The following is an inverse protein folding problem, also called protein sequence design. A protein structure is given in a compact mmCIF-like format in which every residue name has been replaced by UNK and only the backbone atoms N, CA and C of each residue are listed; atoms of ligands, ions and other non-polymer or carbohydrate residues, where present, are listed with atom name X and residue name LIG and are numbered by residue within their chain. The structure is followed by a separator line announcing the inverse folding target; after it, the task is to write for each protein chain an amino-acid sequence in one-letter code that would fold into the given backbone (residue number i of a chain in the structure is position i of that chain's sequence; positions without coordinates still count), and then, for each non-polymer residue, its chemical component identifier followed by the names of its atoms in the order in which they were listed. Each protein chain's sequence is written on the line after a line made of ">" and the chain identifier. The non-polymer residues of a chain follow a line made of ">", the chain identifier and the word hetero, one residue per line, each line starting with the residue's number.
data_IF_814481656597
#
_entry.id   IF_814481656597
#
_cell.length_a   1.000
_cell.length_b   1.000
_cell.length_c   1.000
_cell.angle_alpha   90.00
_cell.angle_beta   90.00
_cell.angle_gamma   90.00
#
_symmetry.space_group_name_H-M   'P 1'
#
loop_
_entity.id
_entity.type
_entity.pdbx_description
1 polymer ?
#
# COMPACT_ATOMS: atom_id res chain seq x y z
N UNK A 1 50.58 -3.32 11.76
CA UNK A 1 50.09 -2.54 13.07
C UNK A 1 48.74 -2.97 11.98
N UNK A 2 47.89 -4.12 12.36
CA UNK A 2 46.20 -3.96 12.44
C UNK A 2 45.54 -3.70 13.43
N UNK A 3 44.86 -2.98 13.11
CA UNK A 3 43.60 -2.25 13.60
C UNK A 3 42.77 -3.23 13.00
N UNK A 4 41.37 -3.88 14.36
CA UNK A 4 40.71 -4.66 14.61
C UNK A 4 39.14 -3.78 14.39
N UNK A 5 38.45 -4.32 13.14
CA UNK A 5 37.18 -3.55 13.28
C UNK A 5 36.59 -4.41 14.19
N UNK A 6 35.66 -3.88 15.26
CA UNK A 6 34.48 -4.26 15.94
C UNK A 6 33.59 -4.63 15.27
N UNK A 7 32.88 -5.58 15.78
CA UNK A 7 31.44 -6.36 14.84
C UNK A 7 30.58 -5.46 16.14
N UNK A 8 29.80 -4.97 15.67
CA UNK A 8 28.01 -4.72 15.91
C UNK A 8 27.82 -5.81 15.78
N UNK A 9 26.82 -6.38 17.26
CA UNK A 9 26.30 -7.36 17.61
C UNK A 9 24.93 -6.81 17.55
N UNK A 10 24.34 -7.19 16.21
CA UNK A 10 22.50 -6.64 16.14
C UNK A 10 21.79 -8.15 17.39
N UNK A 11 21.13 -6.69 18.17
CA UNK A 11 20.47 -7.13 19.71
C UNK A 11 18.94 -7.67 18.78
N UNK A 12 18.12 -9.01 19.11
CA UNK A 12 17.04 -9.42 19.00
C UNK A 12 16.16 -8.15 19.67
N UNK A 13 14.73 -8.30 18.56
CA UNK A 13 13.63 -7.15 19.02
C UNK A 13 13.16 -8.03 20.09
N UNK A 14 13.39 -8.62 21.56
CA UNK A 14 12.79 -8.98 22.49
C UNK A 14 12.69 -7.61 23.12
N UNK A 15 10.81 -7.60 23.74
CA UNK A 15 10.11 -7.10 24.44
C UNK A 15 11.14 -5.59 25.75
N UNK A 16 10.67 -4.53 25.16
CA UNK A 16 11.30 -3.82 26.16
C UNK A 16 9.84 -3.83 27.41
N UNK A 17 10.69 -4.09 28.55
CA UNK A 17 10.29 -3.73 29.89
C UNK A 17 10.64 -3.07 30.28
N UNK A 18 10.95 -1.51 30.19
CA UNK A 18 11.60 -1.13 30.94
C UNK A 18 10.83 -0.63 32.04
N UNK A 19 11.66 -1.76 33.46
CA UNK A 19 11.36 -1.04 34.81
C UNK A 19 12.59 0.23 35.31
N UNK A 20 12.05 1.63 35.01
CA UNK A 20 12.62 2.29 35.78
C UNK A 20 12.11 2.01 37.34
N UNK A 21 13.33 2.46 37.70
CA UNK A 21 13.10 2.79 39.48
C UNK A 21 13.72 4.50 39.15
N UNK A 22 12.84 5.19 39.07
CA UNK A 22 13.31 6.40 39.38
C UNK A 22 11.32 7.11 39.92
N UNK A 23 10.96 7.38 40.81
CA UNK A 23 10.08 7.92 40.89
C UNK A 23 9.69 9.46 40.31
N UNK A 24 9.03 9.60 39.08
CA UNK A 24 8.37 10.60 38.80
C UNK A 24 7.53 9.99 37.30
N UNK A 25 6.08 10.20 37.47
CA UNK A 25 4.91 10.28 36.92
C UNK A 25 5.37 11.28 35.22
N UNK A 26 6.21 10.74 34.41
CA UNK A 26 5.76 11.66 33.15
C UNK A 26 4.77 10.32 32.86
N UNK A 27 3.63 11.30 32.51
CA UNK A 27 2.29 10.80 32.04
C UNK A 27 2.77 10.55 30.23
N UNK A 28 3.39 9.03 30.23
CA UNK A 28 2.86 8.12 29.06
C UNK A 28 1.08 8.61 28.38
N UNK A 29 1.46 9.52 27.74
CA UNK A 29 0.41 10.14 26.84
C UNK A 29 -0.05 8.42 26.01
N UNK A 30 -0.47 7.43 26.74
CA UNK A 30 -0.95 6.39 25.47
C UNK A 30 -1.64 7.15 24.95
N UNK A 31 -0.42 7.24 23.55
CA UNK A 31 -1.49 7.30 22.05
C UNK A 31 -2.66 6.10 21.76
N UNK A 32 -3.77 6.38 21.87
CA UNK A 32 -4.91 5.51 21.61
C UNK A 32 -4.01 5.28 19.83
N UNK A 33 -4.67 3.85 19.39
CA UNK A 33 -4.32 3.80 18.29
C UNK A 33 -5.04 4.44 17.13
N UNK A 34 -5.17 4.75 15.85
CA UNK A 34 -5.86 5.22 14.77
C UNK A 34 -7.00 3.64 15.42
N UNK A 35 -8.49 3.91 15.32
CA UNK A 35 -9.63 3.42 15.02
C UNK A 35 -10.47 3.63 14.51
N UNK A 36 -11.37 2.70 13.16
CA UNK A 36 -12.61 3.07 12.80
C UNK A 36 -13.58 2.75 13.30
N UNK A 37 -14.06 3.59 13.66
CA UNK A 37 -15.43 3.00 14.63
C UNK A 37 -16.71 3.32 14.08
N UNK A 38 -17.08 3.81 12.60
CA UNK A 38 -18.40 3.38 11.80
C UNK A 38 -17.38 3.59 10.23
N UNK A 39 -18.67 2.61 9.82
CA UNK A 39 -18.48 2.95 7.96
C UNK A 39 -20.05 2.97 7.56
N UNK A 40 -20.30 3.68 7.03
CA UNK A 40 -21.48 4.09 6.08
C UNK A 40 -21.41 3.88 4.80
N UNK A 41 -21.67 2.56 3.97
CA UNK A 41 -21.75 2.44 2.81
C UNK A 41 -23.40 2.53 1.92
N UNK A 42 -23.28 3.78 1.00
CA UNK A 42 -24.56 4.21 0.46
C UNK A 42 -24.20 3.87 -0.89
N UNK A 43 -25.15 2.90 -1.79
CA UNK A 43 -25.05 2.72 -2.97
C UNK A 43 -23.28 2.75 -3.55
N UNK A 44 -22.80 1.73 -2.76
CA UNK A 44 -21.37 1.31 -2.97
C UNK A 44 -21.28 0.24 -3.34
N UNK A 45 -21.26 -0.56 -4.43
CA UNK A 45 -21.17 -1.87 -5.15
C UNK A 45 -22.42 -2.48 -4.75
N UNK A 46 -22.33 -3.50 -4.13
CA UNK A 46 -23.44 -4.01 -4.12
C UNK A 46 -24.18 -3.64 -2.65
N UNK A 47 -24.06 -2.97 -1.54
CA UNK A 47 -24.36 -2.20 -0.47
C UNK A 47 -25.47 -0.91 -0.85
N UNK A 48 -26.96 -0.83 -1.14
CA UNK A 48 -27.47 0.09 -0.92
C UNK A 48 -27.76 1.16 0.45
N UNK A 49 -27.45 0.52 1.51
CA UNK A 49 -27.58 1.34 2.57
C UNK A 49 -27.14 1.12 3.37
N UNK A 50 -25.89 0.99 4.26
CA UNK A 50 -25.15 0.03 5.09
C UNK A 50 -24.55 0.58 6.35
N UNK A 51 -25.00 0.21 7.68
CA UNK A 51 -23.97 1.38 8.85
C UNK A 51 -23.38 0.16 9.31
N UNK A 52 -21.47 0.36 9.65
CA UNK A 52 -21.28 -0.93 10.51
C UNK A 52 -20.60 -0.15 11.39
N UNK A 53 -20.66 -0.53 12.67
CA UNK A 53 -19.64 -0.15 13.80
C UNK A 53 -18.95 -1.21 14.43
N UNK A 54 -17.82 -0.52 14.61
CA UNK A 54 -16.46 -1.32 15.27
C UNK A 54 -16.49 -1.12 16.98
N UNK A 55 -17.03 -2.11 17.63
CA UNK A 55 -16.58 -1.74 19.00
C UNK A 55 -15.79 -2.86 19.26
N UNK A 56 -14.99 -3.47 18.54
CA UNK A 56 -13.63 -4.89 19.29
C UNK A 56 -12.59 -4.26 17.98
N UNK A 57 -11.09 -4.27 18.98
CA UNK A 57 -9.87 -4.03 17.82
C UNK A 57 -9.97 -5.57 16.76
N UNK A 58 -10.41 -6.72 16.69
CA UNK A 58 -10.65 -7.55 16.44
C UNK A 58 -12.38 -8.09 15.60
N UNK A 59 -12.32 -7.91 14.13
CA UNK A 59 -14.04 -7.82 13.65
C UNK A 59 -13.55 -9.06 13.12
N UNK A 60 -14.34 -10.14 12.43
CA UNK A 60 -14.53 -10.76 11.63
C UNK A 60 -15.77 -10.73 10.60
N UNK A 61 -15.47 -10.82 9.45
CA UNK A 61 -16.80 -10.76 8.92
C UNK A 61 -17.02 -12.15 8.08
N UNK A 62 -18.18 -12.26 8.64
CA UNK A 62 -18.11 -14.14 7.80
C UNK A 62 -19.36 -13.89 6.71
N UNK A 63 -19.52 -14.90 5.48
CA UNK A 63 -20.32 -14.85 4.49
C UNK A 63 -20.31 -15.88 3.80
N UNK A 64 -20.84 -16.73 2.70
CA UNK A 64 -20.21 -16.83 1.36
C UNK A 64 -19.34 -16.31 0.45
N UNK A 65 -19.28 -16.59 -0.61
CA UNK A 65 -19.27 -16.00 -1.45
C UNK A 65 -19.69 -14.95 -2.43
N UNK A 66 -19.09 -13.80 -2.75
CA UNK A 66 -20.26 -12.86 -3.53
C UNK A 66 -21.17 -11.82 -2.47
N UNK A 67 -21.29 -11.92 -1.60
CA UNK A 67 -22.27 -11.66 -0.75
C UNK A 67 -21.80 -10.02 -0.54
N UNK A 68 -20.52 -9.52 -0.36
CA UNK A 68 -20.09 -8.20 -0.40
C UNK A 68 -18.87 -8.18 0.80
N UNK A 69 -18.31 -9.23 1.59
CA UNK A 69 -17.15 -9.14 2.43
C UNK A 69 -15.89 -8.66 1.97
N UNK A 70 -15.50 -8.70 0.57
CA UNK A 70 -14.42 -7.99 0.05
C UNK A 70 -14.54 -6.30 -0.24
N UNK A 71 -15.94 -6.05 -0.40
CA UNK A 71 -16.37 -5.09 -0.95
C UNK A 71 -16.20 -3.84 0.10
N UNK A 72 -16.62 -4.43 1.32
CA UNK A 72 -16.64 -3.75 2.47
C UNK A 72 -15.51 -3.22 3.05
N UNK A 73 -13.91 -4.32 2.58
CA UNK A 73 -12.37 -3.84 3.14
C UNK A 73 -12.31 -3.12 1.73
N UNK A 74 -12.61 -3.12 0.81
CA UNK A 74 -12.29 -2.25 -1.02
C UNK A 74 -12.75 -0.73 -0.04
N UNK A 75 -13.77 -0.83 0.32
CA UNK A 75 -14.15 0.81 0.75
C UNK A 75 -13.52 1.20 1.95
N UNK A 76 -12.58 0.70 2.94
CA UNK A 76 -11.97 1.03 3.70
C UNK A 76 -10.62 1.25 3.07
N UNK A 77 -9.75 0.88 2.18
CA UNK A 77 -8.93 0.36 1.22
C UNK A 77 -8.79 1.68 0.47
N UNK A 78 -9.84 1.81 -0.18
CA UNK A 78 -10.54 3.56 -0.84
C UNK A 78 -10.19 4.52 -0.50
N UNK A 79 -10.67 4.67 0.54
CA UNK A 79 -10.47 5.77 1.57
C UNK A 79 -9.17 5.96 2.34
N UNK A 80 -8.75 5.09 2.34
CA UNK A 80 -7.06 5.51 3.26
C UNK A 80 -6.43 5.57 1.63
N UNK A 81 -6.24 5.11 0.82
CA UNK A 81 -5.28 5.12 -0.23
C UNK A 81 -5.60 5.76 -1.45
N UNK A 82 -6.82 6.53 -1.27
CA UNK A 82 -7.48 6.80 -2.63
C UNK A 82 -8.30 5.83 -4.29
N UNK A 83 -7.37 4.96 -4.28
CA UNK A 83 -7.08 3.60 -5.35
C UNK A 83 -8.24 2.40 -4.68
N UNK A 84 -8.45 1.67 -5.50
CA UNK A 84 -8.65 0.22 -5.24
C UNK A 84 -7.98 -0.51 -6.05
N UNK A 85 -7.40 -1.82 -5.83
CA UNK A 85 -6.81 -2.59 -6.39
C UNK A 85 -7.60 -3.56 -7.34
N UNK A 86 -8.98 -3.53 -7.27
CA UNK A 86 -10.25 -4.51 -8.16
C UNK A 86 -10.49 -3.84 -9.66
N UNK A 87 -10.21 -2.28 -9.42
CA UNK A 87 -10.86 -1.27 -10.37
C UNK A 87 -10.44 -0.61 -11.19
N UNK A 88 -10.71 -0.13 -11.81
CA UNK A 88 -9.82 1.18 -12.84
C UNK A 88 -10.77 2.31 -12.97
N UNK A 89 -12.33 1.92 -13.24
CA UNK A 89 -13.15 2.79 -13.47
C UNK A 89 -14.26 3.04 -11.74
N UNK A 90 -14.64 4.59 -11.92
CA UNK A 90 -15.04 4.75 -10.46
C UNK A 90 -16.88 4.57 -10.43
N UNK A 91 -17.22 4.28 -11.87
CA UNK A 91 -18.89 3.57 -12.25
C UNK A 91 -18.36 2.62 -11.63
N UNK A 92 -18.19 1.83 -11.55
CA UNK A 92 -17.99 -0.17 -11.25
C UNK A 92 -17.68 -0.16 -9.56
N UNK A 93 -17.42 1.39 -8.76
CA UNK A 93 -17.98 1.40 -7.39
C UNK A 93 -19.24 1.95 -6.76
N UNK A 94 -19.87 2.36 -7.69
CA UNK A 94 -21.66 2.86 -7.62
C UNK A 94 -22.33 1.27 -8.05
N UNK A 95 -23.12 1.12 -6.56
CA UNK A 95 -24.14 -0.20 -7.57
C UNK A 95 -25.10 0.50 -8.50
N UNK A 96 -25.53 -0.77 -9.19
CA UNK A 96 -25.86 -0.95 -10.15
C UNK A 96 -27.47 0.06 -10.40
N UNK A 97 -27.56 0.94 -11.61
CA UNK A 97 -28.77 1.58 -11.67
C UNK A 97 -28.64 3.04 -11.02
N UNK A 98 -27.74 3.13 -10.08
CA UNK A 98 -27.67 4.50 -9.46
C UNK A 98 -26.51 5.62 -9.77
N UNK A 99 -26.74 6.52 -10.00
CA UNK A 99 -25.87 7.57 -10.33
C UNK A 99 -24.67 8.10 -9.35
N UNK A 100 -24.48 7.74 -8.20
CA UNK A 100 -23.67 8.34 -7.14
C UNK A 100 -23.63 6.92 -6.03
N UNK A 101 -22.69 6.88 -5.55
CA UNK A 101 -22.41 5.95 -4.03
C UNK A 101 -21.81 7.28 -3.06
N UNK A 102 -21.78 6.77 -1.96
CA UNK A 102 -20.96 7.52 -0.90
C UNK A 102 -20.25 6.52 0.12
N UNK A 103 -19.58 6.68 0.22
CA UNK A 103 -18.20 5.76 1.71
C UNK A 103 -18.41 7.03 2.68
N UNK A 104 -18.42 6.75 3.69
CA UNK A 104 -18.67 7.67 5.13
C UNK A 104 -17.90 7.06 6.03
N UNK A 105 -16.71 7.45 6.96
CA UNK A 105 -16.18 6.73 8.33
C UNK A 105 -15.72 7.49 9.27
N UNK A 106 -16.14 7.42 10.30
CA UNK A 106 -15.62 7.69 11.59
C UNK A 106 -14.55 7.02 12.44
N UNK A 107 -13.15 7.88 12.13
CA UNK A 107 -11.70 7.22 12.63
C UNK A 107 -11.96 8.14 14.07
N UNK A 108 -11.35 7.26 14.81
CA UNK A 108 -10.92 7.68 16.15
C UNK A 108 -9.75 8.10 15.77
N UNK A 109 -8.63 9.22 16.03
CA UNK A 109 -7.39 9.05 16.05
C UNK A 109 -6.52 10.35 17.11
N UNK A 110 -5.73 9.56 17.99
CA UNK A 110 -5.27 10.35 18.76
C UNK A 110 -6.08 11.25 19.57
N UNK A 111 -7.43 10.45 20.08
CA UNK A 111 -7.92 10.99 21.10
C UNK A 111 -9.05 11.75 20.20
N UNK A 112 -9.11 11.86 18.99
CA UNK A 112 -10.42 13.25 18.69
C UNK A 112 -11.07 12.07 17.61
N UNK A 113 -12.26 12.56 17.54
CA UNK A 113 -12.91 11.25 15.87
C UNK A 113 -12.85 12.47 14.74
N UNK A 114 -12.70 11.72 13.72
CA UNK A 114 -12.84 12.61 12.44
C UNK A 114 -13.89 11.75 11.58
N UNK A 115 -14.44 12.75 11.33
CA UNK A 115 -15.53 11.96 9.72
C UNK A 115 -14.99 12.11 8.18
N UNK A 116 -14.77 11.24 7.65
CA UNK A 116 -14.42 11.06 6.33
C UNK A 116 -15.24 10.69 5.20
N UNK A 117 -15.64 11.62 4.13
CA UNK A 117 -16.30 10.95 3.64
C UNK A 117 -15.78 11.17 2.06
N UNK A 118 -16.17 9.99 1.20
CA UNK A 118 -16.13 10.09 -0.14
C UNK A 118 -17.17 9.85 -1.25
N UNK A 119 -17.33 10.75 -2.10
CA UNK A 119 -18.78 10.78 -2.68
C UNK A 119 -17.98 10.46 -4.53
N UNK A 120 -18.68 9.18 -4.72
CA UNK A 120 -18.37 8.64 -5.95
C UNK A 120 -19.56 8.97 -6.92
N UNK A 121 -18.86 9.24 -8.39
CA UNK A 121 -20.22 9.93 -9.38
C UNK A 121 -19.75 8.65 -10.38
N UNK A 122 -20.49 7.89 -11.63
CA UNK A 122 -21.12 7.53 -12.91
C UNK A 122 -19.85 9.07 -13.73
N UNK A 123 -20.81 10.08 -13.94
CA UNK A 123 -20.22 10.94 -14.48
C UNK A 123 -19.65 11.70 -14.13
N UNK A 124 -18.43 12.22 -13.55
CA UNK A 124 -17.83 13.39 -12.17
C UNK A 124 -16.80 12.95 -11.63
N UNK A 125 -16.38 13.78 -11.21
CA UNK A 125 -15.41 13.63 -10.05
C UNK A 125 -15.73 13.56 -8.89
N UNK A 126 -14.99 12.47 -8.02
CA UNK A 126 -14.98 12.13 -6.88
C UNK A 126 -15.16 13.46 -6.11
N UNK A 127 -15.83 13.52 -4.82
CA UNK A 127 -16.05 14.55 -3.98
C UNK A 127 -15.51 14.40 -2.31
N UNK A 128 -14.25 14.86 -2.17
CA UNK A 128 -14.21 14.53 -0.22
C UNK A 128 -14.40 15.17 0.39
N UNK A 129 -15.44 15.41 1.57
CA UNK A 129 -15.07 16.06 3.04
C UNK A 129 -14.45 14.96 3.91
N UNK A 130 -13.84 16.44 4.99
CA UNK A 130 -13.52 15.83 6.09
C UNK A 130 -14.31 17.00 7.30
N UNK A 131 -15.40 16.49 8.59
CA UNK A 131 -15.61 16.89 9.15
C UNK A 131 -16.89 18.10 8.56
N UNK A 132 -17.45 17.42 7.58
CA UNK A 132 -18.78 17.93 7.16
C UNK A 132 -17.70 18.79 5.72
N UNK A 133 -16.39 19.48 5.83
CA UNK A 133 -16.22 20.37 5.38
C UNK A 133 -15.82 19.86 4.16
N UNK A 134 -15.91 20.40 2.91
CA UNK A 134 -15.86 19.61 1.45
C UNK A 134 -14.37 20.12 1.26
N UNK A 135 -13.62 18.89 0.80
CA UNK A 135 -12.10 19.05 0.14
C UNK A 135 -11.65 19.99 -1.32
N UNK A 136 -10.78 20.70 -1.29
CA UNK A 136 -10.20 20.68 -2.60
C UNK A 136 -10.22 19.81 -3.68
N UNK A 137 -9.35 18.82 -2.74
CA UNK A 137 -8.86 17.31 -3.81
C UNK A 137 -8.91 16.75 -3.16
N UNK A 138 -9.79 15.15 -3.80
CA UNK A 138 -9.62 14.23 -2.76
C UNK A 138 -8.96 13.39 -2.17
N UNK A 139 -7.01 13.80 -2.69
CA UNK A 139 -6.15 13.69 -2.20
C UNK A 139 -6.07 14.08 -0.62
N UNK A 140 -6.68 15.20 -0.59
CA UNK A 140 -6.61 15.78 0.93
C UNK A 140 -6.91 14.81 1.78
N UNK A 141 -7.89 13.61 2.07
CA UNK A 141 -8.15 12.51 2.61
C UNK A 141 -7.33 11.60 3.21
N UNK A 142 -6.29 11.46 2.47
CA UNK A 142 -4.85 10.52 2.91
C UNK A 142 -4.27 10.89 3.73
N UNK A 143 -3.91 10.39 4.43
CA UNK A 143 -3.29 10.13 6.02
C UNK A 143 -4.05 10.49 6.86
N UNK A 144 -5.47 10.66 6.48
CA UNK A 144 -6.43 10.69 7.36
C UNK A 144 -6.34 9.48 8.11
N UNK A 145 -6.31 8.59 7.30
CA UNK A 145 -6.62 7.11 8.01
C UNK A 145 -5.89 6.17 6.61
N UNK A 146 -4.85 5.16 7.81
CA UNK A 146 -3.77 4.37 6.98
C UNK A 146 -4.33 2.80 7.49
N UNK A 147 -4.15 2.26 6.14
CA UNK A 147 -4.61 0.78 6.16
C UNK A 147 -3.72 0.35 5.18
N UNK A 148 -3.69 -1.37 5.64
CA UNK A 148 -2.41 -2.56 4.74
C UNK A 148 -3.66 -3.57 4.65
N UNK A 149 -4.08 -3.78 3.51
CA UNK A 149 -4.46 -4.49 3.08
C UNK A 149 -3.85 -5.78 2.21
N UNK A 150 -4.25 -7.10 2.68
CA UNK A 150 -3.81 -8.07 2.29
C UNK A 150 -4.59 -8.87 1.89
N UNK A 151 -4.65 -9.58 0.81
CA UNK A 151 -5.74 -10.45 -0.30
C UNK A 151 -4.94 -11.73 -1.01
N UNK A 152 -5.64 -12.11 -1.79
CA UNK A 152 -4.86 -13.42 -2.54
C UNK A 152 -4.30 -12.58 -3.60
N UNK A 153 -4.73 -11.27 -4.48
CA UNK A 153 -4.60 -10.62 -5.20
C UNK A 153 -2.70 -10.13 -5.18
N UNK A 154 -2.48 -10.22 -3.47
CA UNK A 154 -0.94 -9.62 -3.30
C UNK A 154 0.06 -10.58 -3.81
N UNK A 155 -0.47 -11.91 -4.24
CA UNK A 155 0.62 -12.78 -5.07
C UNK A 155 0.74 -12.39 -6.17
N UNK A 156 0.14 -11.32 -6.48
CA UNK A 156 1.22 -10.60 -8.06
C UNK A 156 1.92 -9.57 -8.02
N UNK A 157 2.69 -9.50 -6.33
CA UNK A 157 3.68 -8.91 -6.06
C UNK A 157 4.80 -9.48 -6.61
N UNK A 158 4.70 -10.80 -6.25
CA UNK A 158 5.69 -11.85 -6.77
C UNK A 158 5.69 -12.18 -8.23
N UNK A 159 4.11 -12.88 -8.54
CA UNK A 159 4.67 -13.38 -10.10
C UNK A 159 4.29 -12.29 -11.09
N UNK A 160 3.32 -11.08 -10.87
CA UNK A 160 2.77 -10.06 -11.70
C UNK A 160 4.17 -9.25 -12.36
N UNK A 161 3.92 -8.52 -13.35
CA UNK A 161 4.86 -7.45 -13.66
C UNK A 161 5.12 -6.58 -12.69
N UNK A 162 5.96 -5.79 -13.62
CA UNK A 162 6.71 -4.57 -12.50
C UNK A 162 5.79 -3.65 -12.24
N UNK A 163 4.48 -3.62 -12.82
CA UNK A 163 4.04 -3.21 -12.81
C UNK A 163 2.80 -3.24 -11.95
N UNK A 164 2.23 -4.28 -10.65
CA UNK A 164 2.05 -4.59 -9.59
C UNK A 164 3.02 -4.09 -8.56
N UNK A 165 4.13 -4.24 -8.60
CA UNK A 165 5.35 -3.50 -7.64
C UNK A 165 5.43 -2.49 -7.45
N UNK A 166 5.50 -1.72 -8.98
CA UNK A 166 5.46 -0.03 -8.34
C UNK A 166 3.90 0.47 -8.28
N UNK A 167 2.72 -0.30 -8.48
CA UNK A 167 1.71 0.33 -8.30
C UNK A 167 1.78 -0.18 -6.41
N UNK A 168 2.16 -1.14 -5.81
CA UNK A 168 2.26 -1.53 -4.20
C UNK A 168 3.11 -0.30 -3.64
N UNK A 169 4.58 -0.02 -4.15
CA UNK A 169 5.37 1.21 -3.37
C UNK A 169 4.63 2.26 -3.55
N UNK A 170 3.88 2.51 -4.88
CA UNK A 170 3.58 4.20 -5.23
C UNK A 170 1.89 4.00 -3.84
N UNK A 171 1.75 2.84 -3.35
CA UNK A 171 0.59 2.81 -2.82
C UNK A 171 0.98 3.09 -1.14
N UNK A 172 1.85 2.53 -0.44
CA UNK A 172 2.64 2.78 0.50
C UNK A 172 2.84 4.42 0.57
N UNK A 173 3.59 4.62 -0.60
CA UNK A 173 4.33 5.99 -0.71
C UNK A 173 3.42 7.19 -0.51
N UNK A 174 2.00 6.84 -0.83
CA UNK A 174 1.14 7.92 -0.92
C UNK A 174 0.15 7.90 0.74
N UNK A 175 0.67 7.15 1.62
CA UNK A 175 -0.02 6.55 2.85
C UNK A 175 0.43 7.24 3.74
N UNK A 176 1.96 7.23 3.49
CA UNK A 176 3.51 7.95 4.08
C UNK A 176 3.58 9.67 3.73
N UNK A 177 3.34 9.92 2.62
CA UNK A 177 3.55 10.97 2.10
C UNK A 177 2.77 11.13 1.17
N UNK A 178 1.21 11.89 1.61
CA UNK A 178 -0.04 12.33 0.77
C UNK A 178 0.26 13.09 -0.63
N UNK A 179 1.41 14.25 -0.57
CA UNK A 179 1.71 14.94 -1.20
C UNK A 179 2.29 14.50 -2.33
N UNK A 180 2.98 13.11 -2.56
CA UNK A 180 3.28 12.22 -3.57
C UNK A 180 2.45 11.84 -4.49
N UNK A 181 0.95 11.79 -4.06
CA UNK A 181 -0.07 11.73 -4.97
C UNK A 181 0.05 12.76 -6.48
N UNK A 182 0.29 14.06 -6.06
CA UNK A 182 0.61 14.87 -6.69
C UNK A 182 1.86 14.64 -7.64
N UNK A 183 2.67 14.48 -7.14
CA UNK A 183 4.14 14.04 -7.77
C UNK A 183 3.77 13.14 -9.36
N UNK A 184 3.20 12.10 -8.25
CA UNK A 184 2.73 10.84 -9.71
C UNK A 184 1.79 11.05 -10.58
N UNK A 185 0.93 12.73 -10.39
CA UNK A 185 -0.26 12.90 -11.48
C UNK A 185 0.49 14.01 -12.44
N UNK A 186 1.47 14.37 -11.72
CA UNK A 186 2.62 15.67 -12.67
C UNK A 186 2.74 14.95 -13.80
N UNK A 187 4.11 13.62 -13.29
CA UNK A 187 4.81 12.83 -13.97
C UNK A 187 3.54 12.22 -15.25
N UNK A 188 2.84 11.89 -14.66
CA UNK A 188 1.76 10.97 -15.83
C UNK A 188 1.34 12.16 -16.82
N UNK A 189 1.04 13.08 -16.61
CA UNK A 189 0.70 13.98 -17.11
C UNK A 189 1.70 14.45 -18.29
N UNK A 190 2.73 14.39 -17.80
CA UNK A 190 4.05 14.93 -18.47
C UNK A 190 4.38 13.68 -19.66
N UNK A 191 4.52 12.70 -18.59
CA UNK A 191 4.33 11.03 -20.00
C UNK A 191 3.24 10.66 -20.70
N UNK A 192 2.80 11.57 -20.38
CA UNK A 192 1.23 11.50 -21.63
C UNK A 192 1.49 12.50 -22.59
N UNK A 193 1.86 13.88 -22.44
CA UNK A 193 2.13 14.62 -23.67
C UNK A 193 3.56 14.16 -24.10
N UNK A 194 4.35 13.73 -23.57
CA UNK A 194 5.58 13.44 -24.24
C UNK A 194 5.53 12.31 -25.19
N UNK A 195 4.71 11.12 -24.65
CA UNK A 195 4.26 10.14 -25.44
C UNK A 195 3.42 10.38 -26.73
N UNK A 196 2.37 11.22 -26.49
CA UNK A 196 1.88 12.02 -27.74
C UNK A 196 2.31 12.49 -28.99
N UNK A 197 3.62 13.77 -28.19
CA UNK A 197 4.66 13.53 -29.09
C UNK A 197 5.06 12.87 -30.13
N UNK A 198 5.83 11.78 -29.38
CA UNK A 198 6.53 10.72 -29.94
C UNK A 198 5.82 9.95 -30.94
N UNK A 199 4.83 9.43 -30.46
CA UNK A 199 3.92 8.85 -31.41
C UNK A 199 3.65 9.69 -33.05
N UNK A 200 3.26 10.98 -32.35
CA UNK A 200 3.04 11.91 -33.78
C UNK A 200 4.40 12.00 -34.80
N UNK A 201 5.76 11.55 -34.09
CA UNK A 201 6.98 11.73 -34.51
C UNK A 201 7.60 11.29 -36.08
N UNK A 202 6.20 9.99 -36.07
CA UNK A 202 6.23 9.46 -37.74
C UNK A 202 6.05 10.43 -39.00
N UNK A 203 5.16 11.21 -38.70
CA UNK A 203 3.88 12.04 -39.41
C UNK A 203 4.77 13.59 -38.98
N UNK A 204 4.67 13.94 -38.09
CA UNK A 204 5.47 15.36 -37.80
C UNK A 204 6.09 15.37 -36.53
N UNK A 205 7.51 15.52 -37.07
CA UNK A 205 8.60 15.75 -36.15
C UNK A 205 8.20 16.25 -35.43
N UNK A 206 8.58 16.00 -33.93
CA UNK A 206 8.62 17.63 -32.83
C UNK A 206 9.91 18.13 -33.25
N UNK A 207 9.77 19.90 -32.64
CA UNK A 207 10.82 20.11 -32.86
C UNK A 207 11.82 19.72 -31.52
N UNK A 208 12.84 20.18 -31.73
CA UNK A 208 14.27 19.61 -30.33
C UNK A 208 14.17 20.26 -28.90
N UNK A 209 13.39 21.68 -29.27
CA UNK A 209 12.81 22.43 -28.33
C UNK A 209 11.46 22.01 -27.35
N UNK A 210 10.66 21.61 -28.29
CA UNK A 210 9.24 21.14 -27.63
C UNK A 210 9.68 19.51 -26.55
N UNK A 211 10.08 18.65 -27.81
CA UNK A 211 10.77 17.22 -26.70
C UNK A 211 11.82 17.75 -25.53
N UNK A 212 12.60 18.93 -25.73
CA UNK A 212 13.41 19.06 -24.69
C UNK A 212 12.42 19.36 -23.26
N UNK A 213 11.51 20.24 -23.36
CA UNK A 213 10.83 21.08 -22.45
C UNK A 213 9.92 19.91 -21.49
N UNK A 214 9.31 19.27 -22.17
CA UNK A 214 8.88 18.07 -21.72
C UNK A 214 10.01 16.68 -21.20
N UNK A 215 11.14 16.73 -21.89
CA UNK A 215 12.14 15.72 -21.17
C UNK A 215 12.52 16.42 -19.78
N UNK A 216 12.84 18.18 -19.80
CA UNK A 216 12.91 18.62 -18.94
C UNK A 216 11.95 18.54 -17.50
N UNK A 217 10.90 18.65 -17.61
CA UNK A 217 9.72 18.28 -16.72
C UNK A 217 9.57 16.91 -16.52
N UNK A 218 9.42 15.72 -17.36
CA UNK A 218 9.62 14.32 -16.62
C UNK A 218 11.00 13.50 -15.93
N UNK A 219 12.24 14.49 -16.39
CA UNK A 219 13.51 14.22 -15.58
C UNK A 219 13.24 14.58 -14.16
N UNK A 220 12.63 15.82 -14.10
CA UNK A 220 12.66 16.94 -12.49
C UNK A 220 11.69 15.58 -11.97
N UNK A 221 10.32 15.05 -12.41
CA UNK A 221 9.40 14.67 -11.63
C UNK A 221 9.76 13.26 -11.49
N UNK A 222 10.16 12.25 -12.44
CA UNK A 222 10.78 11.45 -12.36
C UNK A 222 11.95 11.03 -11.56
N UNK A 223 12.77 11.69 -11.48
CA UNK A 223 14.31 11.70 -10.15
C UNK A 223 13.33 11.69 -9.06
N UNK A 224 12.70 12.55 -8.57
CA UNK A 224 12.05 12.57 -7.71
C UNK A 224 10.93 11.63 -6.89
N UNK A 225 10.03 10.88 -8.18
CA UNK A 225 9.56 9.65 -7.50
C UNK A 225 10.68 8.16 -7.67
N UNK A 226 11.90 8.12 -8.05
CA UNK A 226 12.60 7.16 -8.10
C UNK A 226 13.44 7.42 -6.89
N UNK A 227 13.56 8.32 -6.60
CA UNK A 227 14.38 8.80 -5.27
C UNK A 227 13.69 8.46 -4.09
N UNK A 228 12.32 8.95 -3.90
CA UNK A 228 11.40 8.07 -2.54
C UNK A 228 11.29 6.78 -2.84
N UNK A 229 11.13 6.46 -3.85
CA UNK A 229 10.67 4.37 -4.00
C UNK A 229 12.56 3.91 -3.42
N UNK A 230 13.21 3.98 -4.09
CA UNK A 230 14.60 4.09 -3.48
C UNK A 230 14.59 3.82 -1.77
N UNK A 231 14.33 5.13 -1.00
CA UNK A 231 14.03 5.14 0.30
C UNK A 231 12.98 4.29 0.72
N UNK A 232 12.03 4.27 0.46
CA UNK A 232 11.38 3.37 0.56
C UNK A 232 11.34 1.62 0.76
N UNK A 233 12.32 1.38 -0.42
CA UNK A 233 12.93 0.04 0.04
C UNK A 233 14.15 -0.32 0.99
N UNK A 234 15.03 0.61 0.98
CA UNK A 234 16.12 0.76 1.57
C UNK A 234 15.86 0.93 2.91
N UNK A 235 14.09 1.38 3.46
CA UNK A 235 14.13 1.00 4.75
C UNK A 235 12.81 -0.21 4.95
N UNK A 236 11.90 -0.47 3.92
CA UNK A 236 11.52 -1.68 3.97
C UNK A 236 12.13 -3.17 3.99
N UNK A 237 12.54 -2.76 2.86
CA UNK A 237 13.67 -4.62 2.32
C UNK A 237 14.45 -4.98 4.20
N UNK A 238 14.93 -4.35 5.06
CA UNK A 238 15.45 -4.34 6.12
C UNK A 238 14.51 -6.03 7.22
N UNK A 239 12.91 -4.39 7.00
CA UNK A 239 11.89 -5.60 8.26
C UNK A 239 11.68 -6.46 7.36
N UNK A 240 11.51 -6.48 5.71
CA UNK A 240 11.05 -7.58 5.26
C UNK A 240 11.83 -9.26 5.36
N UNK A 241 12.80 -8.51 5.30
CA UNK A 241 13.51 -10.12 5.41
C UNK A 241 14.13 -10.48 6.92
N UNK A 242 14.03 -9.41 7.83
CA UNK A 242 13.33 -9.87 9.24
C UNK A 242 12.37 -10.73 9.59
N UNK A 243 10.61 -10.38 8.85
CA UNK A 243 10.03 -10.92 9.06
C UNK A 243 9.40 -12.41 7.94
N UNK A 244 10.47 -12.27 6.82
CA UNK A 244 10.84 -14.16 6.07
C UNK A 244 11.86 -14.62 6.74
N UNK A 245 12.79 -14.63 7.18
CA UNK A 245 13.89 -15.29 8.07
C UNK A 245 12.47 -15.60 9.11
N UNK A 246 11.79 -14.96 10.07
CA UNK A 246 11.30 -15.31 11.13
C UNK A 246 9.79 -16.73 10.90
N UNK A 247 9.43 -16.26 9.84
CA UNK A 247 8.49 -16.99 9.11
C UNK A 247 8.77 -18.49 8.48
N UNK A 248 10.31 -18.28 7.50
CA UNK A 248 10.97 -19.29 7.14
C UNK A 248 11.45 -20.06 7.78
N UNK A 249 11.76 -19.58 9.61
CA UNK A 249 12.47 -20.56 10.50
C UNK A 249 14.07 -20.18 9.93
N UNK A 250 14.40 -19.18 9.10
CA UNK A 250 16.27 -19.00 8.98
C UNK A 250 16.57 -19.94 7.44
N UNK A 251 15.78 -20.53 7.06
CA UNK A 251 15.97 -21.72 5.98
C UNK A 251 16.44 -21.22 4.48
N UNK A 252 16.03 -19.63 4.47
CA UNK A 252 15.46 -19.07 3.13
C UNK A 252 16.33 -17.64 2.97
N UNK A 253 16.82 -17.22 2.22
CA UNK A 253 17.64 -16.01 2.18
C UNK A 253 16.74 -14.75 1.45
N UNK A 254 16.12 -14.02 1.82
CA UNK A 254 14.97 -12.61 0.82
C UNK A 254 16.32 -11.79 0.26
N UNK A 255 15.87 -11.10 -0.47
CA UNK A 255 16.40 -10.09 -1.04
C UNK A 255 15.33 -9.26 -1.70
N UNK A 256 15.41 -7.71 -1.25
CA UNK A 256 14.31 -6.92 -2.13
C UNK A 256 15.38 -5.52 -2.20
N UNK A 257 15.61 -5.19 -3.24
CA UNK A 257 16.27 -4.31 -4.12
C UNK A 257 15.15 -3.62 -4.79
N UNK A 258 15.10 -2.15 -5.10
CA UNK A 258 15.03 -1.16 -5.97
C UNK A 258 16.07 -0.96 -6.89
N UNK A 259 15.61 -1.49 -8.36
CA UNK A 259 16.16 -1.56 -9.57
C UNK A 259 15.62 -0.26 -10.78
N UNK A 260 15.53 0.50 -10.63
CA UNK A 260 15.76 1.89 -11.60
C UNK A 260 16.44 2.01 -13.05
N UNK A 261 15.72 2.22 -13.95
CA UNK A 261 16.08 2.46 -15.34
C UNK A 261 17.31 3.09 -15.74
N UNK A 262 17.28 4.14 -14.70
CA UNK A 262 18.82 5.10 -14.41
C UNK A 262 19.56 4.80 -12.93
N UNK A 263 20.43 4.45 -13.49
CA UNK A 263 21.36 4.37 -11.71
C UNK A 263 21.72 5.38 -10.88
N UNK A 264 21.23 4.76 -9.56
CA UNK A 264 21.09 5.79 -8.05
C UNK A 264 22.38 6.27 -7.98
N UNK A 265 23.25 6.00 -8.66
CA UNK A 265 25.10 6.57 -8.39
C UNK A 265 25.35 7.51 -7.34
N UNK A 266 24.53 8.79 -7.33
CA UNK A 266 24.29 9.75 -6.31
C UNK A 266 23.12 9.97 -5.76
N UNK A 267 23.53 10.80 -4.73
CA UNK A 267 22.21 11.30 -3.32
C UNK A 267 21.92 12.91 -4.58
N UNK A 268 22.70 13.28 -5.10
CA UNK A 268 22.29 14.57 -5.46
C UNK A 268 21.38 14.89 -6.49
N UNK A 269 20.46 15.31 -5.99
CA UNK A 269 19.18 15.26 -7.22
C UNK A 269 19.94 15.87 -8.80
N UNK A 270 21.00 17.08 -8.74
CA UNK A 270 20.95 17.70 -10.10
C UNK A 270 21.83 16.61 -11.16
N UNK A 271 22.58 16.05 -10.13
CA UNK A 271 23.64 14.72 -10.90
C UNK A 271 22.66 14.02 -11.74
N UNK A 272 21.70 13.30 -10.79
CA UNK A 272 20.29 12.18 -10.92
C UNK A 272 19.58 13.14 -11.99
N UNK A 273 19.26 14.35 -12.24
CA UNK A 273 18.80 15.01 -13.53
C UNK A 273 19.49 14.95 -14.69
N UNK A 274 21.07 15.07 -15.07
CA UNK A 274 21.62 14.89 -15.58
C UNK A 274 21.97 13.71 -16.67
N UNK A 275 21.88 12.45 -15.24
CA UNK A 275 22.49 11.32 -15.63
C UNK A 275 20.60 11.22 -16.46
N UNK A 276 20.09 11.23 -15.85
CA UNK A 276 18.32 11.16 -16.85
C UNK A 276 18.40 11.41 -17.68
N UNK A 277 18.37 13.00 -17.83
CA UNK A 277 18.67 13.34 -19.55
C UNK A 277 19.28 12.26 -20.33
N UNK A 278 20.80 12.08 -20.54
CA UNK A 278 22.00 11.43 -20.99
C UNK A 278 21.05 10.19 -21.72
N UNK A 279 20.59 9.87 -19.95
CA UNK A 279 19.63 7.97 -20.73
C UNK A 279 18.61 8.48 -21.86
N UNK A 280 18.05 9.58 -21.67
CA UNK A 280 16.60 9.80 -22.61
C UNK A 280 17.01 10.57 -24.13
N UNK A 281 18.81 10.93 -24.04
CA UNK A 281 19.54 11.21 -25.16
C UNK A 281 19.75 9.83 -26.00
N UNK A 282 20.45 9.52 -24.90
CA UNK A 282 20.92 7.44 -25.72
C UNK A 282 19.57 7.12 -26.21
N UNK A 283 18.58 7.32 -25.56
CA UNK A 283 17.56 6.60 -26.14
C UNK A 283 16.65 6.77 -27.08
N UNK A 284 16.55 8.11 -27.72
CA UNK A 284 16.04 9.04 -28.24
C UNK A 284 15.57 8.39 -29.42
N UNK A 285 16.23 7.61 -30.42
CA UNK A 285 16.29 7.49 -31.84
C UNK A 285 15.21 5.88 -31.49
N UNK A 286 15.49 5.43 -30.37
CA UNK A 286 14.32 4.19 -30.16
C UNK A 286 13.06 4.67 -29.78
N UNK A 287 13.22 5.79 -29.07
CA UNK A 287 11.88 6.11 -28.18
C UNK A 287 11.04 6.80 -29.67
N UNK A 288 10.97 7.25 -30.31
CA UNK A 288 10.63 8.22 -31.38
C UNK A 288 10.23 6.98 -32.38
N UNK A 289 11.16 5.46 -32.84
CA UNK A 289 10.77 4.94 -33.55
C UNK A 289 9.67 4.05 -32.72
N UNK A 290 9.63 3.75 -31.04
CA UNK A 290 8.80 3.41 -30.55
C UNK A 290 7.42 3.59 -30.14
N UNK A 291 7.25 5.01 -30.95
CA UNK A 291 6.42 6.11 -30.22
C UNK A 291 5.92 6.04 -28.49
N UNK A 292 7.08 5.91 -27.79
CA UNK A 292 6.98 6.07 -26.23
C UNK A 292 8.25 6.23 -25.52
N UNK A 293 8.14 6.54 -24.46
CA UNK A 293 9.22 6.79 -23.70
C UNK A 293 9.40 5.59 -22.78
N UNK A 294 11.13 5.33 -23.13
CA UNK A 294 11.95 3.99 -22.84
C UNK A 294 12.42 3.98 -21.11
N UNK A 295 12.35 5.62 -20.67
CA UNK A 295 13.82 5.76 -19.57
C UNK A 295 12.46 6.91 -18.36
N UNK A 296 12.50 5.73 -17.19
CA UNK A 296 11.98 6.71 -15.99
C UNK A 296 11.31 5.80 -14.68
N UNK A 297 11.28 6.17 -14.32
CA UNK A 297 9.99 5.40 -12.80
C UNK A 297 8.91 4.56 -13.12
N UNK A 298 8.59 4.87 -14.52
CA UNK A 298 6.82 4.15 -15.50
C UNK A 298 7.64 2.56 -16.04
N UNK A 299 9.31 2.71 -15.44
CA UNK A 299 10.11 1.26 -15.97
C UNK A 299 10.99 0.90 -15.27
N UNK A 300 10.55 1.64 -13.88
CA UNK A 300 11.35 0.80 -12.98
C UNK A 300 11.04 -0.36 -12.03
N UNK A 301 11.88 -1.46 -11.54
CA UNK A 301 11.33 -2.64 -11.36
C UNK A 301 12.08 -2.88 -9.47
N UNK A 302 11.05 -3.83 -8.90
CA UNK A 302 11.72 -4.15 -7.50
C UNK A 302 12.00 -5.37 -8.19
N UNK A 303 13.39 -6.28 -7.80
CA UNK A 303 13.52 -7.58 -7.95
C UNK A 303 13.74 -8.13 -6.59
N UNK A 304 12.46 -8.89 -6.23
CA UNK A 304 12.54 -9.95 -5.19
C UNK A 304 12.92 -11.31 -5.62
N UNK A 305 14.11 -11.48 -4.88
CA UNK A 305 14.69 -13.20 -4.78
C UNK A 305 14.75 -13.60 -3.50
N UNK A 306 14.88 -15.00 -3.46
CA UNK A 306 15.23 -16.08 -2.69
C UNK A 306 16.97 -16.75 -2.77
N UNK A 307 17.40 -16.69 -1.72
CA UNK A 307 18.45 -17.56 -1.97
C UNK A 307 19.45 -17.53 -3.28
N UNK A 308 18.92 -15.78 -4.12
CA UNK A 308 19.74 -15.16 -5.17
C UNK A 308 19.17 -15.50 -6.24
N UNK A 309 17.81 -16.73 -6.48
CA UNK A 309 17.11 -16.82 -7.19
C UNK A 309 16.09 -16.06 -7.44
N UNK A 310 15.47 -15.63 -8.49
CA UNK A 310 14.10 -14.84 -8.70
C UNK A 310 13.36 -15.04 -8.34
N UNK A 311 12.10 -14.65 -7.43
CA UNK A 311 11.03 -15.25 -6.90
C UNK A 311 9.94 -15.70 -7.58
N UNK A 312 10.23 -14.92 -8.72
CA UNK A 312 8.54 -14.95 -9.40
C UNK A 312 9.31 -16.57 -10.42
N UNK A 313 10.02 -16.88 -11.22
CA UNK A 313 10.24 -17.80 -11.58
C UNK A 313 10.82 -19.22 -11.38
N UNK A 314 11.01 -19.01 -9.60
CA UNK A 314 11.94 -20.10 -9.10
C UNK A 314 11.28 -20.20 -7.85
N UNK A 315 10.61 -19.43 -7.11
CA UNK A 315 9.86 -19.61 -5.76
C UNK A 315 8.62 -20.81 -6.28
N UNK A 316 9.19 -21.47 -4.82
CA UNK A 316 7.48 -22.52 -4.90
C UNK A 316 6.29 -21.62 -4.05
N UNK A 317 5.43 -21.90 -4.67
CA UNK A 317 3.81 -21.40 -3.94
C UNK A 317 4.11 -21.05 -2.61
N UNK A 318 5.05 -22.11 -1.30
CA UNK A 318 5.34 -22.00 -0.24
C UNK A 318 5.91 -20.64 -0.08
N UNK A 319 6.99 -20.43 -0.86
CA UNK A 319 8.35 -19.25 -0.76
C UNK A 319 7.09 -17.87 -1.04
N UNK A 320 6.87 -17.82 -2.53
CA UNK A 320 6.23 -16.82 -2.66
C UNK A 320 5.10 -16.50 -1.68
N UNK A 321 4.16 -17.34 -1.24
CA UNK A 321 3.26 -16.92 0.17
C UNK A 321 3.88 -16.27 1.23
N UNK A 322 5.39 -16.86 1.51
CA UNK A 322 6.48 -16.59 2.71
C UNK A 322 6.73 -14.98 2.46
N UNK A 323 6.95 -14.78 1.48
CA UNK A 323 7.33 -13.22 0.40
C UNK A 323 6.60 -12.40 0.95
N UNK A 324 5.44 -12.66 0.27
CA UNK A 324 4.49 -11.69 0.26
C UNK A 324 4.00 -11.51 1.91
N UNK A 325 3.67 -12.48 2.70
CA UNK A 325 3.55 -12.01 3.73
C UNK A 325 4.73 -11.16 4.54
N UNK A 326 5.92 -11.44 4.32
CA UNK A 326 7.09 -11.06 4.80
C UNK A 326 6.48 -8.94 4.29
N UNK A 327 6.75 -9.13 3.44
CA UNK A 327 6.53 -7.60 2.97
C UNK A 327 5.27 -6.96 3.40
N UNK A 328 3.84 -7.64 3.36
CA UNK A 328 2.85 -6.93 4.05
C UNK A 328 2.82 -6.49 5.49
N UNK A 329 3.10 -7.16 6.26
CA UNK A 329 3.79 -7.05 7.59
C UNK A 329 5.19 -6.27 8.02
N UNK A 330 5.91 -6.00 6.55
CA UNK A 330 7.30 -4.87 6.25
C UNK A 330 6.04 -3.67 6.50
N UNK A 331 5.61 -3.49 5.42
CA UNK A 331 4.60 -2.64 5.47
C UNK A 331 3.92 -2.28 6.26
N UNK A 332 2.97 -2.71 7.23
CA UNK A 332 2.56 -2.32 8.19
C UNK A 332 3.49 -2.06 9.38
N UNK A 333 4.21 -2.56 9.79
CA UNK A 333 5.05 -1.93 11.01
C UNK A 333 6.57 -0.50 10.37
N UNK A 334 6.56 -0.54 8.96
CA UNK A 334 6.85 0.87 8.30
C UNK A 334 5.93 2.21 8.47
N UNK A 335 4.87 1.89 8.06
CA UNK A 335 4.04 2.89 8.31
C UNK A 335 3.15 3.27 10.06
N UNK A 336 3.43 2.32 10.63
CA UNK A 336 3.16 2.11 11.75
C UNK A 336 4.78 3.18 12.63
N UNK A 337 5.74 2.59 12.14
CA UNK A 337 7.22 3.65 12.16
C UNK A 337 7.31 5.14 12.03
N UNK A 338 6.22 5.43 10.51
CA UNK A 338 6.07 6.75 10.39
C UNK A 338 5.30 7.55 10.89
N UNK A 339 3.96 6.78 11.01
CA UNK A 339 2.55 7.97 11.29
C UNK A 339 2.63 7.84 12.92
N UNK A 340 3.36 6.84 13.66
CA UNK A 340 3.29 6.93 15.11
C UNK A 340 2.23 6.26 16.11
N UNK A 341 1.25 5.59 14.85
CA UNK A 341 0.08 4.77 15.29
C UNK A 341 0.10 3.69 14.34
N UNK A 342 -0.37 2.24 14.69
CA UNK A 342 -0.78 1.35 13.91
C UNK A 342 -1.96 1.68 12.42
N UNK A 343 -1.55 0.91 11.57
CA UNK A 343 -2.38 1.52 10.36
C UNK A 343 -3.55 0.51 10.69
N UNK A 344 -4.96 0.26 9.98
CA UNK A 344 -5.67 -0.94 10.14
C UNK A 344 -5.16 -1.71 9.15
N UNK A 345 -5.16 -3.09 9.65
CA UNK A 345 -5.29 -4.20 9.08
C UNK A 345 -6.30 -5.23 8.08
N UNK A 346 -6.55 -5.27 7.03
CA UNK A 346 -7.43 -5.90 6.49
C UNK A 346 -7.32 -7.10 5.48
N UNK A 347 -7.52 -7.98 5.89
CA UNK A 347 -7.29 -9.50 5.34
C UNK A 347 -8.66 -9.90 4.89
N UNK A 348 -8.82 -10.16 3.40
CA UNK A 348 -9.88 -10.95 2.62
C UNK A 348 -9.11 -11.91 2.28
N UNK A 349 -10.03 -12.78 2.73
CA UNK A 349 -9.97 -14.54 2.79
C UNK A 349 -8.80 -14.77 2.73
N UNK A 350 -7.63 -13.88 3.50
CA UNK A 350 -5.72 -14.65 3.33
C UNK A 350 -5.89 -15.76 3.86
N UNK A 351 -6.71 -15.91 5.58
CA UNK A 351 -6.29 -16.87 6.55
C UNK A 351 -6.85 -18.59 5.84
N UNK A 352 -7.46 -18.43 4.60
CA UNK A 352 -7.71 -19.87 3.99
C UNK A 352 -6.96 -20.45 3.27
N UNK A 353 -6.00 -19.20 3.10
CA UNK A 353 -4.47 -19.57 1.61
C UNK A 353 -3.34 -19.62 3.00
N UNK A 354 -4.05 -19.72 3.86
CA UNK A 354 -2.31 -19.43 4.75
C UNK A 354 -2.19 -21.03 5.35
N UNK A 355 -0.80 -21.84 5.52
CA UNK A 355 -0.86 -23.09 6.77
C UNK A 355 -1.00 -22.30 7.89
N UNK A 356 -1.83 -23.33 8.62
CA UNK A 356 -1.53 -23.44 10.30
C UNK A 356 -0.42 -22.45 10.88
N UNK A 357 0.65 -22.97 10.28
CA UNK A 357 1.59 -22.25 11.05
C UNK A 357 1.83 -20.66 10.55
N UNK A 358 1.77 -20.80 9.25
CA UNK A 358 1.62 -19.04 8.97
C UNK A 358 0.59 -18.10 9.17
N UNK A 359 -0.50 -19.03 9.63
CA UNK A 359 -1.42 -18.27 10.27
C UNK A 359 -1.36 -17.77 11.62
N UNK A 360 -0.93 -18.38 12.52
CA UNK A 360 -0.38 -18.30 14.21
C UNK A 360 0.61 -17.29 13.88
N UNK A 361 1.59 -17.28 12.99
CA UNK A 361 2.70 -16.25 13.13
C UNK A 361 2.23 -15.20 12.40
N UNK A 362 1.26 -14.84 11.78
CA UNK A 362 0.41 -13.10 11.33
C UNK A 362 -0.47 -13.04 12.68
N UNK A 363 -1.15 -14.24 12.82
CA UNK A 363 -2.01 -13.50 14.23
C UNK A 363 -1.34 -13.02 15.26
N UNK A 364 -0.26 -13.91 15.46
CA UNK A 364 0.56 -13.59 16.78
C UNK A 364 1.46 -12.44 16.67
N UNK A 365 2.08 -11.87 15.37
CA UNK A 365 2.44 -10.26 15.29
C UNK A 365 1.71 -9.67 14.62
N UNK A 366 0.23 -9.72 14.62
CA UNK A 366 -0.44 -8.54 14.64
C UNK A 366 -0.85 -8.40 16.55
N UNK A 367 -1.27 -9.23 16.99
CA UNK A 367 -1.31 -9.14 18.22
C UNK A 367 -3.14 -8.06 18.76
N UNK A 368 -3.04 -7.36 19.78
CA UNK A 368 -4.34 -6.83 20.22
C UNK A 368 -3.86 -5.29 19.66
N UNK A 369 -3.03 -4.55 19.26
CA UNK A 369 -2.49 -3.23 19.32
C UNK A 369 -2.75 -2.92 17.88
N UNK A 370 -3.01 -3.81 16.92
CA UNK A 370 -3.60 -3.38 15.72
C UNK A 370 -5.08 -3.46 14.98
N UNK A 371 -5.93 -2.70 14.98
CA UNK A 371 -7.40 -3.04 14.83
C UNK A 371 -7.23 -3.61 13.52
N UNK A 372 -8.08 -4.69 13.32
CA UNK A 372 -7.77 -5.95 12.30
C UNK A 372 -9.37 -6.39 11.76
N UNK A 373 -9.60 -6.17 10.43
CA UNK A 373 -11.31 -7.23 9.49
C UNK A 373 -10.61 -7.87 9.09
N UNK A 374 -10.75 -8.96 9.41
CA UNK A 374 -10.71 -9.92 8.38
C UNK A 374 -12.00 -10.58 7.91
N UNK A 375 -11.95 -11.06 6.31
CA UNK A 375 -13.08 -11.85 5.91
C UNK A 375 -12.89 -13.30 6.23
N UNK A 376 -13.99 -14.31 6.25
CA UNK A 376 -13.76 -15.44 6.20
C UNK A 376 -15.43 -16.36 5.53
N UNK A 377 -14.52 -16.95 4.90
CA UNK A 377 -16.43 -17.82 4.62
C UNK A 377 -16.65 -19.06 5.96
N UNK A 378 -15.42 -19.18 6.77
CA UNK A 378 -15.70 -19.94 8.06
C UNK A 378 -15.00 -19.82 9.03
N UNK A 379 -15.21 -19.81 10.36
CA UNK A 379 -14.81 -20.06 11.52
C UNK A 379 -13.77 -20.55 12.08
N UNK A 380 -13.38 -22.02 11.06
CA UNK A 380 -12.59 -22.89 12.10
C UNK A 380 -11.15 -22.57 11.30
N UNK A 381 -10.73 -21.40 10.84
CA UNK A 381 -9.53 -20.97 11.03
C UNK A 381 -8.54 -19.55 11.85
N UNK A 382 -9.66 -19.71 13.02
CA UNK A 382 -9.24 -19.08 14.23
C UNK A 382 -9.20 -19.55 15.46
N UNK A 383 -8.62 -19.78 16.31
CA UNK A 383 -8.54 -20.24 17.54
C UNK A 383 -9.47 -19.78 18.86
N UNK A 384 -9.60 -20.31 19.68
CA UNK A 384 -10.50 -19.99 20.68
C UNK A 384 -10.83 -18.76 20.64
N UNK A 385 -9.43 -18.12 21.35
CA UNK A 385 -8.96 -16.83 21.78
C UNK A 385 -8.88 -15.81 21.20
N UNK A 386 -9.08 -15.73 19.77
CA UNK A 386 -9.45 -14.94 18.71
C UNK A 386 -10.75 -15.01 18.31
N UNK A 387 -11.67 -15.85 18.56
CA UNK A 387 -13.24 -15.95 18.58
C UNK A 387 -14.01 -15.24 19.85
N UNK A 388 -13.19 -15.16 20.91
CA UNK A 388 -13.82 -14.79 21.94
C UNK A 388 -13.50 -13.06 22.02
N UNK A 389 -12.45 -12.75 21.81
CA UNK A 389 -11.85 -11.51 21.53
C UNK A 389 -12.47 -10.77 20.53
N UNK A 390 -12.99 -11.42 19.01
CA UNK A 390 -13.53 -10.48 18.20
C UNK A 390 -14.71 -10.31 18.01
N UNK A 391 -15.23 -9.41 17.56
CA UNK A 391 -16.46 -9.35 16.94
C UNK A 391 -17.50 -9.84 15.38
N UNK A 392 -17.95 -10.29 15.65
CA UNK A 392 -18.30 -11.05 14.21
C UNK A 392 -19.49 -10.82 13.82
N UNK A 393 -19.44 -10.11 12.24
CA UNK A 393 -20.62 -9.95 11.58
C UNK A 393 -20.86 -10.81 10.24
N UNK A 394 -21.77 -11.04 10.20
CA UNK A 394 -22.59 -11.52 8.98
C UNK A 394 -22.70 -11.09 7.51
N UNK A 395 -22.30 -11.28 7.08
CA UNK A 395 -22.66 -10.51 5.20
C UNK A 395 -23.28 -11.59 4.51
N UNK A 396 -24.88 -10.78 4.07
CA UNK A 396 -25.84 -11.82 3.08
C UNK A 396 -26.25 -10.89 2.24
N UNK A 397 -25.84 -10.94 1.18
CA UNK A 397 -26.73 -10.10 -0.07
C UNK A 397 -26.40 -8.33 0.26
N UNK A 398 -25.38 -7.65 0.34
CA UNK A 398 -24.62 -6.81 1.24
C UNK A 398 -25.52 -6.05 2.14
N UNK A 399 -25.80 -6.80 2.93
CA UNK A 399 -26.66 -6.55 4.47
C UNK A 399 -25.97 -7.28 5.43
N UNK A 400 -24.83 -6.82 6.47
CA UNK A 400 -23.99 -6.70 7.65
C UNK A 400 -25.07 -6.57 8.75
N UNK A 401 -24.76 -8.04 9.84
CA UNK A 401 -25.71 -7.74 10.97
C UNK A 401 -24.70 -8.45 11.57
N UNK A 402 -24.46 -7.88 13.14
CA UNK A 402 -24.05 -8.57 14.37
C UNK A 402 -24.55 -10.31 14.54
N UNK A 403 -23.66 -11.20 14.57
CA UNK A 403 -23.47 -12.65 14.81
C UNK A 403 -24.33 -13.15 15.91
#
# INVERSE_FOLDING_TARGET
>A
MAQTISSVKARPIASLHLRSKCGRLIGVLAFLPMFLRQLHLRNFRNYLDQVVEFGAPKTIVLGENAQGKSNLLESVQLLATGRTYRISRDRELVLQQKDQGKISAMVERAGSLVELDLLLRINGRRTARINGTTQRRVSDLLGQLNAVCFSSLDLDLVRGGPESRRDWLDGVLVQLEPLYVHLLEQYRRVLQQRNSLLKQAAEHPPSPDELALWDAQLVTTGVAISRRRARLIDRLAPMAIQWHTAISGGREALHVRYSPKIPMLSEDPVQLQHDFLAAIEEKKKLELMRGTSLIGPHRDEVDLSIDETPARLFGSQGQQRTLVLALKLAELALIESVAGEPPLLLLDDVLAELDLNRQNQLLDAIGDRVQTIVTTTHLGAFDSNWLKSAEIFTVKAGIVSPN
#
